data_IF_355947340001
#
_entry.id   IF_355947340001
#
_cell.length_a   1.000
_cell.length_b   1.000
_cell.length_c   1.000
_cell.angle_alpha   90.00
_cell.angle_beta   90.00
_cell.angle_gamma   90.00
#
_symmetry.space_group_name_H-M   'P 1'
#
loop_
_entity.id
_entity.type
_entity.pdbx_description
1 polymer ?
#
# COMPACT_ATOMS: atom_id res chain seq x y z
N UNK A 1 36.35 16.31 40.93
CA UNK A 1 35.87 17.32 42.06
C UNK A 1 34.35 18.11 41.39
N UNK A 2 32.70 17.35 41.57
CA UNK A 2 31.70 17.98 41.52
C UNK A 2 31.37 18.72 40.89
N UNK A 3 30.20 18.21 39.85
CA UNK A 3 29.59 19.22 39.28
C UNK A 3 27.95 18.79 39.67
N UNK A 4 27.36 19.88 40.31
CA UNK A 4 26.19 19.33 41.00
C UNK A 4 24.81 19.21 40.16
N UNK A 5 23.56 18.32 40.44
CA UNK A 5 22.70 18.13 39.76
C UNK A 5 21.59 18.63 40.55
N UNK A 6 20.87 19.67 40.19
CA UNK A 6 19.99 20.68 40.48
C UNK A 6 18.39 20.35 39.98
N UNK A 7 18.33 19.00 41.14
CA UNK A 7 16.71 18.08 40.56
C UNK A 7 15.65 19.47 41.38
N UNK A 8 14.80 19.72 40.33
CA UNK A 8 13.56 20.41 40.06
C UNK A 8 12.05 19.24 41.18
N UNK A 9 11.71 19.54 42.21
CA UNK A 9 10.75 19.05 42.77
C UNK A 9 9.67 19.70 42.62
N UNK A 10 8.44 19.35 41.66
CA UNK A 10 7.37 20.17 41.84
C UNK A 10 5.87 18.98 42.24
N UNK A 11 5.65 19.16 43.69
CA UNK A 11 4.61 18.74 44.30
C UNK A 11 3.04 19.61 43.90
N UNK A 12 2.46 19.01 43.06
CA UNK A 12 1.18 19.47 43.18
C UNK A 12 0.45 17.94 43.64
N UNK A 13 -0.88 19.29 44.82
CA UNK A 13 -1.67 17.81 45.83
C UNK A 13 -2.69 17.38 45.16
N UNK A 14 -3.18 16.37 45.49
CA UNK A 14 -4.35 15.88 45.34
C UNK A 14 -5.56 16.22 45.60
N UNK A 15 -6.57 16.38 44.37
CA UNK A 15 -8.00 16.72 44.88
C UNK A 15 -8.83 15.80 43.67
N UNK A 16 -9.61 15.02 44.59
CA UNK A 16 -10.70 14.27 43.64
C UNK A 16 -11.81 14.70 43.88
N UNK A 17 -12.70 14.74 42.90
CA UNK A 17 -14.14 15.18 43.31
C UNK A 17 -15.18 13.33 43.25
N UNK A 18 -15.43 12.89 43.91
CA UNK A 18 -16.55 11.49 43.59
C UNK A 18 -17.52 12.02 43.34
N UNK A 19 -17.68 11.65 41.97
CA UNK A 19 -18.88 11.24 41.60
C UNK A 19 -19.46 10.27 41.46
N UNK A 20 -20.86 9.44 42.85
CA UNK A 20 -21.42 8.79 42.39
C UNK A 20 -22.33 8.60 41.31
N UNK A 21 -21.75 7.18 40.37
CA UNK A 21 -22.82 7.30 39.60
C UNK A 21 -23.72 5.81 39.63
N UNK A 22 -25.32 5.56 39.71
CA UNK A 22 -25.18 4.58 39.75
C UNK A 22 -25.48 3.47 38.99
N UNK A 23 -25.30 2.29 39.43
CA UNK A 23 -25.24 0.74 38.67
C UNK A 23 -26.90 0.85 38.78
N UNK A 24 -27.38 0.95 37.24
CA UNK A 24 -28.20 0.20 36.88
C UNK A 24 -28.56 -0.83 36.95
N UNK A 25 -28.49 -1.96 38.01
CA UNK A 25 -28.92 -3.46 37.69
C UNK A 25 -30.10 -3.16 37.52
N UNK A 26 -29.85 -3.89 36.00
CA UNK A 26 -31.80 -4.36 34.98
C UNK A 26 -32.12 -5.86 36.16
N UNK A 27 -33.25 -6.22 37.05
CA UNK A 27 -33.47 -7.15 37.34
C UNK A 27 -34.36 -8.16 36.45
N UNK A 28 -33.74 -8.95 35.85
CA UNK A 28 -34.63 -9.15 35.06
C UNK A 28 -35.44 -10.90 35.81
N UNK A 29 -36.52 -10.59 36.27
CA UNK A 29 -37.46 -11.14 36.80
C UNK A 29 -37.95 -12.72 36.08
N UNK A 30 -37.65 -13.54 36.10
CA UNK A 30 -37.88 -15.36 35.70
C UNK A 30 -39.05 -15.12 36.83
N UNK A 31 -40.65 -14.89 35.99
CA UNK A 31 -41.15 -15.73 36.94
C UNK A 31 -41.99 -16.82 35.47
N UNK A 32 -41.91 -17.83 36.21
CA UNK A 32 -43.04 -19.04 35.69
C UNK A 32 -44.16 -19.04 35.36
N UNK A 33 -44.83 -19.50 34.55
CA UNK A 33 -46.01 -19.20 34.43
C UNK A 33 -46.84 -20.89 33.97
N UNK A 34 -47.24 -21.67 34.73
CA UNK A 34 -47.57 -23.30 34.22
C UNK A 34 -48.75 -22.91 33.49
N UNK A 35 -48.83 -23.99 32.18
CA UNK A 35 -50.31 -23.57 31.77
C UNK A 35 -49.85 -25.30 30.87
N UNK A 36 -50.58 -26.35 31.99
CA UNK A 36 -51.85 -27.12 31.88
C UNK A 36 -52.02 -27.85 30.11
N UNK A 37 -51.21 -28.88 30.34
CA UNK A 37 -51.31 -30.05 29.43
C UNK A 37 -53.03 -30.11 29.04
N UNK A 38 -53.67 -29.92 28.10
CA UNK A 38 -55.07 -31.22 27.57
C UNK A 38 -54.61 -31.98 26.13
N UNK A 39 -54.15 -33.11 25.99
CA UNK A 39 -54.26 -33.67 24.48
C UNK A 39 -55.85 -33.55 24.05
N UNK A 40 -55.76 -33.26 22.47
CA UNK A 40 -56.76 -33.83 21.61
C UNK A 40 -56.59 -34.20 20.33
N UNK A 41 -56.58 -35.46 19.56
CA UNK A 41 -56.18 -35.58 18.66
C UNK A 41 -57.20 -34.65 17.62
N UNK A 42 -56.41 -34.58 16.50
CA UNK A 42 -57.66 -33.92 14.96
C UNK A 42 -56.14 -34.33 13.81
N UNK A 43 -57.17 -34.95 13.12
CA UNK A 43 -56.24 -35.49 11.93
C UNK A 43 -56.38 -34.81 10.52
N UNK A 44 -55.90 -33.87 10.41
CA UNK A 44 -55.73 -32.96 9.26
C UNK A 44 -54.30 -32.07 8.62
N UNK A 45 -53.41 -33.27 8.28
CA UNK A 45 -52.19 -32.48 8.00
C UNK A 45 -52.75 -32.06 6.22
N UNK A 46 -52.08 -30.64 5.69
CA UNK A 46 -52.65 -30.45 4.60
C UNK A 46 -51.02 -30.51 3.78
N UNK A 47 -50.99 -30.67 2.81
CA UNK A 47 -49.38 -30.86 1.78
C UNK A 47 -48.90 -29.62 2.27
N UNK A 48 -47.92 -29.80 2.53
CA UNK A 48 -46.48 -28.56 2.23
C UNK A 48 -46.24 -29.25 1.52
N UNK A 49 -46.42 -28.42 0.35
CA UNK A 49 -45.82 -28.79 -0.78
C UNK A 49 -44.58 -27.77 -0.65
N UNK A 50 -43.51 -28.05 -0.15
CA UNK A 50 -42.16 -27.63 -0.39
C UNK A 50 -41.78 -27.62 -1.66
N UNK A 51 -42.30 -26.48 -2.27
CA UNK A 51 -41.06 -26.81 -3.56
C UNK A 51 -39.75 -25.54 -2.95
N UNK A 52 -39.34 -26.60 -2.57
CA UNK A 52 -37.54 -26.63 -2.28
C UNK A 52 -37.18 -26.65 -3.86
N UNK A 53 -37.95 -25.16 -4.63
CA UNK A 53 -36.63 -25.44 -6.09
C UNK A 53 -35.23 -24.85 -5.59
N UNK A 54 -34.31 -25.80 -5.23
CA UNK A 54 -32.97 -26.07 -5.78
C UNK A 54 -32.64 -24.67 -6.78
N UNK A 55 -32.77 -23.57 -6.53
CA UNK A 55 -32.43 -22.59 -7.95
C UNK A 55 -30.35 -22.51 -7.43
N UNK A 56 -29.83 -23.16 -8.01
CA UNK A 56 -28.92 -22.71 -8.48
C UNK A 56 -27.74 -21.78 -7.82
N UNK A 57 -26.65 -22.70 -7.14
CA UNK A 57 -25.78 -22.06 -6.71
C UNK A 57 -24.88 -22.65 -7.52
N UNK A 58 -24.76 -22.88 -8.72
CA UNK A 58 -23.60 -22.70 -10.09
C UNK A 58 -24.18 -21.31 -10.52
N UNK A 59 -25.21 -21.26 -11.51
CA UNK A 59 -25.42 -20.11 -11.97
C UNK A 59 -24.95 -18.41 -11.21
N UNK A 60 -25.51 -18.53 -9.84
CA UNK A 60 -24.97 -17.74 -8.91
C UNK A 60 -23.30 -17.53 -9.10
N UNK A 61 -22.44 -18.67 -9.08
CA UNK A 61 -21.44 -18.34 -8.89
C UNK A 61 -20.67 -18.40 -10.33
N UNK A 62 -21.02 -19.04 -11.12
CA UNK A 62 -20.36 -18.41 -12.73
C UNK A 62 -20.98 -17.08 -13.14
N UNK A 63 -22.55 -15.98 -12.80
CA UNK A 63 -22.80 -14.79 -12.70
C UNK A 63 -21.51 -14.07 -11.81
N UNK A 64 -21.01 -14.28 -10.73
CA UNK A 64 -20.33 -13.70 -9.48
C UNK A 64 -18.93 -13.32 -10.47
N UNK A 65 -18.47 -14.88 -10.97
CA UNK A 65 -16.95 -15.02 -11.43
C UNK A 65 -16.78 -13.90 -12.85
N UNK A 66 -18.06 -13.84 -13.77
CA UNK A 66 -18.65 -13.28 -15.01
C UNK A 66 -18.63 -11.86 -14.72
N UNK A 67 -18.92 -11.57 -13.45
CA UNK A 67 -19.07 -9.68 -12.96
C UNK A 67 -17.39 -9.52 -12.22
N UNK A 68 -17.13 -10.70 -11.77
CA UNK A 68 -15.33 -10.38 -11.49
C UNK A 68 -14.44 -9.65 -12.50
N UNK A 69 -14.52 -10.36 -13.76
CA UNK A 69 -13.80 -10.31 -14.95
C UNK A 69 -14.36 -8.71 -15.52
N UNK A 70 -15.86 -8.34 -15.47
CA UNK A 70 -16.27 -7.33 -16.22
C UNK A 70 -15.01 -6.20 -15.84
N UNK A 71 -14.79 -6.03 -14.83
CA UNK A 71 -14.06 -4.24 -14.67
C UNK A 71 -12.32 -4.51 -14.30
N UNK A 72 -12.07 -5.81 -15.06
CA UNK A 72 -10.72 -6.23 -14.58
C UNK A 72 -10.02 -5.28 -15.54
N UNK A 73 -10.28 -5.13 -16.89
CA UNK A 73 -9.70 -4.35 -17.95
C UNK A 73 -9.76 -3.33 -17.73
N UNK A 74 -10.64 -2.60 -17.51
CA UNK A 74 -11.23 -1.00 -17.23
C UNK A 74 -11.81 -0.78 -15.41
N UNK A 75 -11.21 -0.83 -15.03
CA UNK A 75 -11.51 -0.23 -13.30
C UNK A 75 -12.30 0.61 -13.32
N UNK A 76 -11.89 2.00 -13.86
CA UNK A 76 -12.79 3.56 -13.79
C UNK A 76 -14.26 3.23 -14.29
N UNK A 77 -14.65 2.29 -15.25
CA UNK A 77 -16.13 1.71 -15.25
C UNK A 77 -16.79 1.46 -14.39
N UNK A 78 -16.40 0.54 -13.34
CA UNK A 78 -17.05 0.38 -11.75
C UNK A 78 -17.55 1.57 -11.30
N UNK A 79 -16.69 2.63 -10.52
CA UNK A 79 -16.89 4.04 -10.04
C UNK A 79 -18.09 4.93 -11.05
N UNK A 80 -18.38 4.61 -12.06
CA UNK A 80 -19.63 5.51 -12.96
C UNK A 80 -20.43 4.26 -13.03
N UNK A 81 -20.75 3.26 -12.51
CA UNK A 81 -21.90 2.07 -12.66
C UNK A 81 -23.01 2.70 -11.34
N UNK A 82 -24.16 2.15 -11.06
CA UNK A 82 -25.14 2.27 -10.56
C UNK A 82 -24.90 1.44 -9.27
N UNK A 83 -24.14 0.34 -9.33
CA UNK A 83 -23.72 -0.54 -8.45
C UNK A 83 -22.84 0.09 -7.38
N UNK A 84 -22.20 1.00 -7.62
CA UNK A 84 -21.53 1.44 -6.79
C UNK A 84 -21.64 3.06 -6.48
N UNK A 85 -22.64 3.74 -7.05
CA UNK A 85 -23.62 5.03 -6.85
C UNK A 85 -24.32 4.14 -5.44
N UNK A 86 -25.23 3.47 -5.90
CA UNK A 86 -26.36 2.68 -4.84
C UNK A 86 -25.25 2.41 -3.14
N UNK A 87 -24.16 2.06 -3.54
CA UNK A 87 -23.32 1.02 -2.48
C UNK A 87 -22.49 2.02 -1.28
N UNK A 88 -22.12 3.18 -2.39
CA UNK A 88 -20.91 4.28 -1.70
C UNK A 88 -22.06 5.51 -1.90
N UNK A 89 -22.99 5.89 -2.55
CA UNK A 89 -22.86 7.47 -2.86
C UNK A 89 -22.00 8.21 -3.30
N UNK A 90 -22.13 9.48 -2.17
CA UNK A 90 -21.00 10.46 -2.54
C UNK A 90 -19.73 10.36 -1.93
N UNK A 91 -19.75 9.26 -0.84
CA UNK A 91 -18.97 9.03 0.68
C UNK A 91 -17.62 8.52 -0.48
N UNK A 92 -16.24 8.33 0.40
CA UNK A 92 -15.45 7.98 -0.35
C UNK A 92 -15.26 6.45 0.13
N UNK A 93 -14.50 5.81 -0.27
CA UNK A 93 -14.85 4.46 -0.15
C UNK A 93 -14.71 3.80 1.43
N UNK A 94 -13.74 4.20 2.05
CA UNK A 94 -13.49 4.15 3.14
C UNK A 94 -14.69 4.89 4.76
N UNK A 95 -15.02 5.63 3.92
CA UNK A 95 -15.76 6.52 5.25
C UNK A 95 -16.61 5.34 6.20
N UNK A 96 -17.59 4.24 5.91
CA UNK A 96 -18.22 3.29 6.09
C UNK A 96 -17.46 2.35 7.17
N UNK A 97 -15.97 2.00 6.90
CA UNK A 97 -14.90 1.49 7.81
C UNK A 97 -14.33 1.45 8.64
N UNK A 98 -14.52 0.59 9.85
CA UNK A 98 -14.27 0.88 11.32
C UNK A 98 -13.09 -0.32 11.16
N UNK A 99 -11.86 0.09 11.96
CA UNK A 99 -11.39 -1.49 12.91
C UNK A 99 -11.36 -1.87 13.78
N UNK A 100 -11.28 -2.95 13.98
CA UNK A 100 -11.39 -3.29 15.33
C UNK A 100 -10.04 -3.63 15.61
N UNK A 101 -9.62 -3.02 17.04
CA UNK A 101 -8.54 -3.25 17.69
C UNK A 101 -8.54 -3.11 19.15
N UNK A 102 -8.08 -3.56 20.13
CA UNK A 102 -7.87 -3.19 21.46
C UNK A 102 -7.43 -1.77 21.98
N UNK A 103 -8.40 -0.97 23.33
CA UNK A 103 -7.96 -0.01 23.82
C UNK A 103 -8.94 1.07 22.61
N UNK A 104 -8.72 2.11 22.88
CA UNK A 104 -9.17 3.79 22.38
C UNK A 104 -8.07 4.08 21.46
N UNK A 105 -6.55 3.65 21.33
CA UNK A 105 -5.54 4.45 20.60
C UNK A 105 -5.66 2.82 19.46
N UNK A 106 -5.30 2.92 18.39
CA UNK A 106 -5.33 2.40 17.19
C UNK A 106 -3.59 1.55 17.47
N UNK A 107 -3.12 0.48 16.90
CA UNK A 107 -1.94 -0.05 16.13
C UNK A 107 -1.63 1.19 15.32
N UNK A 108 -0.51 1.97 15.15
CA UNK A 108 0.13 2.71 14.20
C UNK A 108 0.53 2.03 12.65
N UNK A 109 0.70 0.79 12.66
CA UNK A 109 0.84 -0.08 11.60
C UNK A 109 -0.50 -0.75 11.29
N UNK A 110 -1.30 -1.02 10.05
CA UNK A 110 -2.24 -1.53 9.85
C UNK A 110 -1.58 -2.86 8.99
N UNK A 111 -2.74 -4.05 9.35
CA UNK A 111 -2.10 -5.86 8.83
C UNK A 111 -1.71 -5.38 7.74
N UNK A 112 -0.80 -6.01 7.51
CA UNK A 112 0.26 -6.75 6.30
C UNK A 112 -0.78 -6.71 5.32
N UNK A 113 -1.50 -8.03 5.27
CA UNK A 113 -2.71 -8.24 4.20
C UNK A 113 -4.34 -8.64 4.33
N UNK A 114 -4.78 -8.29 3.37
CA UNK A 114 -6.27 -8.39 3.89
C UNK A 114 -6.57 -10.45 3.72
N UNK A 115 -5.91 -10.12 2.62
CA UNK A 115 -5.58 -11.66 1.18
C UNK A 115 -5.35 -12.67 1.78
N UNK A 116 -4.74 -13.85 1.91
CA UNK A 116 -3.94 -14.38 2.03
C UNK A 116 -4.61 -16.14 1.61
N UNK A 117 -3.97 -16.07 0.52
CA UNK A 117 -4.34 -17.24 -0.22
C UNK A 117 -5.54 -16.52 -0.83
N UNK A 118 -6.73 -17.77 -0.95
CA UNK A 118 -8.10 -17.56 -1.07
C UNK A 118 -9.33 -17.29 -0.30
N UNK A 119 -8.05 -16.94 1.01
CA UNK A 119 -9.05 -16.67 2.16
C UNK A 119 -9.07 -15.02 2.28
N UNK A 120 -10.20 -14.16 2.82
CA UNK A 120 -9.69 -13.44 2.60
C UNK A 120 -10.53 -12.98 4.40
N UNK A 121 -9.59 -12.54 5.28
CA UNK A 121 -9.69 -12.16 6.59
C UNK A 121 -11.20 -11.31 7.03
N UNK A 122 -11.87 -11.98 8.07
CA UNK A 122 -13.31 -11.55 8.43
C UNK A 122 -13.55 -10.13 8.67
N UNK A 123 -12.39 -9.09 8.59
CA UNK A 123 -13.20 -7.88 8.24
C UNK A 123 -12.20 -6.95 7.59
N UNK A 124 -12.29 -7.52 6.37
CA UNK A 124 -11.44 -7.20 5.06
C UNK A 124 -11.43 -5.53 5.18
N UNK A 125 -10.18 -5.22 4.48
CA UNK A 125 -10.40 -3.62 4.34
C UNK A 125 -11.22 -3.05 3.55
N UNK A 126 -11.33 -1.25 3.03
CA UNK A 126 -12.13 -0.97 2.28
C UNK A 126 -12.05 -1.42 0.61
N UNK A 127 -10.66 -1.31 0.43
CA UNK A 127 -10.31 -1.79 -1.17
C UNK A 127 -9.96 -3.26 -1.15
N UNK A 128 -9.99 -4.00 -0.32
CA UNK A 128 -10.21 -5.47 -0.62
C UNK A 128 -11.65 -6.24 -0.34
N UNK A 129 -12.73 -5.71 0.52
CA UNK A 129 -13.91 -5.89 0.71
C UNK A 129 -14.38 -6.48 -0.28
N UNK A 130 -14.16 -5.74 -1.26
CA UNK A 130 -14.96 -5.20 -2.96
C UNK A 130 -14.22 -5.90 -3.80
N UNK A 131 -14.06 -6.99 -4.28
CA UNK A 131 -12.97 -7.06 -5.67
C UNK A 131 -12.96 -6.34 -6.77
N UNK A 132 -14.35 -5.78 -7.14
CA UNK A 132 -14.53 -4.51 -8.08
C UNK A 132 -13.42 -3.26 -8.26
N UNK A 133 -13.08 -3.48 -6.46
CA UNK A 133 -12.57 -2.00 -6.53
C UNK A 133 -10.73 -2.36 -6.83
N UNK A 134 -9.89 -2.16 -8.01
CA UNK A 134 -9.26 -2.23 -8.72
C UNK A 134 -7.74 -1.11 -8.91
N UNK A 135 -7.37 -1.12 -7.91
CA UNK A 135 -6.05 -0.16 -7.67
C UNK A 135 -4.94 0.30 -8.61
N UNK A 136 -5.45 1.37 -9.32
CA UNK A 136 -4.71 1.43 -10.88
C UNK A 136 -4.64 2.78 -11.14
N UNK A 137 -3.55 3.26 -12.09
CA UNK A 137 -3.32 4.58 -12.04
C UNK A 137 -3.95 5.56 -12.57
N UNK A 138 -4.17 4.92 -13.58
CA UNK A 138 -5.84 5.34 -14.73
C UNK A 138 -6.79 6.02 -13.74
N UNK A 139 -7.09 5.01 -12.35
CA UNK A 139 -8.38 5.35 -11.82
C UNK A 139 -8.19 6.59 -10.78
N UNK A 140 -8.06 7.39 -11.21
CA UNK A 140 -8.31 8.99 -10.71
C UNK A 140 -9.26 9.45 -9.95
N UNK A 141 -10.46 8.88 -10.60
CA UNK A 141 -11.52 8.89 -9.42
C UNK A 141 -11.19 8.32 -7.90
N UNK A 142 -10.73 6.92 -8.13
CA UNK A 142 -10.67 6.08 -6.73
C UNK A 142 -9.46 6.91 -6.15
N UNK A 143 -8.33 6.58 -6.84
CA UNK A 143 -7.23 7.67 -6.56
C UNK A 143 -6.74 8.97 -5.57
N UNK A 144 -7.71 9.80 -6.56
CA UNK A 144 -8.43 10.96 -5.46
C UNK A 144 -9.19 10.60 -4.23
N UNK A 145 -9.73 10.03 -3.76
CA UNK A 145 -10.44 9.68 -2.76
C UNK A 145 -9.41 9.02 -1.50
N UNK A 146 -8.28 9.12 -1.67
CA UNK A 146 -7.29 8.59 -0.80
C UNK A 146 -6.15 9.90 -0.78
N UNK A 147 -6.15 10.59 -1.11
CA UNK A 147 -5.47 11.87 -1.32
C UNK A 147 -6.39 13.10 -0.55
N UNK A 148 -5.11 13.56 0.22
CA UNK A 148 -6.05 15.03 0.93
C UNK A 148 -6.28 16.25 -0.20
N UNK A 149 -7.70 16.93 -0.04
CA UNK A 149 -7.87 17.55 -0.89
C UNK A 149 -6.61 18.83 -0.75
N UNK A 150 -6.21 19.39 0.21
CA UNK A 150 -5.54 20.56 0.35
C UNK A 150 -3.77 20.12 0.25
N UNK A 151 -3.80 19.18 0.85
CA UNK A 151 -2.17 18.81 0.83
C UNK A 151 -1.55 17.94 -0.03
N UNK A 152 -2.42 17.58 -1.14
CA UNK A 152 -2.20 16.90 -2.14
C UNK A 152 -1.39 15.63 -1.46
N UNK A 153 -1.49 14.90 -0.09
CA UNK A 153 -0.80 13.98 0.42
C UNK A 153 -1.42 12.99 0.40
N UNK A 154 -0.81 11.56 0.43
CA UNK A 154 -2.05 10.42 0.52
C UNK A 154 -2.10 10.34 1.84
N UNK A 155 -3.58 9.54 1.88
CA UNK A 155 -3.72 9.49 3.61
C UNK A 155 -2.97 8.11 3.89
N UNK A 156 -2.37 8.62 5.56
CA UNK A 156 -2.06 7.49 6.34
C UNK A 156 -3.30 6.32 6.65
N UNK A 157 -2.78 4.75 6.64
CA UNK A 157 -3.13 4.16 6.37
C UNK A 157 -4.51 3.58 8.00
N UNK A 158 -3.54 4.48 8.87
CA UNK A 158 -4.32 4.32 10.31
C UNK A 158 -5.56 5.29 9.74
N UNK A 159 -5.78 6.23 9.03
CA UNK A 159 -7.06 7.19 8.71
C UNK A 159 -7.65 6.30 7.84
N UNK A 160 -6.98 5.79 6.63
CA UNK A 160 -8.20 5.06 5.90
C UNK A 160 -8.48 3.56 5.86
N UNK A 161 -7.87 2.97 6.99
CA UNK A 161 -7.87 1.55 7.00
C UNK A 161 -7.59 0.41 6.21
N UNK A 162 -7.00 0.81 5.07
CA UNK A 162 -6.25 0.10 4.23
C UNK A 162 -5.00 -1.09 4.94
N UNK A 163 -5.15 -2.28 4.46
CA UNK A 163 -4.06 -3.26 4.77
C UNK A 163 -2.58 -2.46 3.93
N UNK A 164 -1.57 -2.90 4.68
CA UNK A 164 0.05 -2.18 4.35
C UNK A 164 0.22 -2.63 2.54
N UNK A 165 -0.16 -3.92 2.24
CA UNK A 165 -0.44 -4.48 0.80
C UNK A 165 -0.84 -3.11 -0.11
N UNK A 166 -2.07 -2.99 0.33
CA UNK A 166 -2.72 -1.92 -0.38
C UNK A 166 -1.94 -0.65 -0.44
N UNK A 167 -1.72 -0.35 0.83
CA UNK A 167 -1.05 0.73 0.93
C UNK A 167 0.04 1.06 0.15
N UNK A 168 0.75 0.32 -0.35
CA UNK A 168 2.06 0.28 -1.21
C UNK A 168 1.79 0.31 -2.45
N UNK A 169 0.56 -0.86 -2.93
CA UNK A 169 0.20 -0.42 -4.28
C UNK A 169 -0.75 1.35 -4.36
N UNK A 170 -0.85 2.02 -3.45
CA UNK A 170 -1.84 3.15 -3.75
C UNK A 170 -0.95 3.91 -4.08
N UNK A 171 0.54 3.91 -3.01
CA UNK A 171 1.84 4.71 -3.22
C UNK A 171 2.33 4.42 -4.74
N UNK A 172 2.81 3.54 -5.05
CA UNK A 172 3.29 3.00 -6.44
C UNK A 172 2.02 3.69 -7.29
N UNK A 173 0.77 2.99 -7.47
CA UNK A 173 -0.40 4.08 -8.04
C UNK A 173 -0.02 5.39 -8.29
N UNK A 174 -0.14 5.93 -7.41
CA UNK A 174 -0.21 7.43 -7.46
C UNK A 174 0.98 7.88 -7.66
N UNK A 175 2.03 7.58 -7.27
CA UNK A 175 3.50 7.93 -7.90
C UNK A 175 3.44 7.55 -9.57
N UNK A 176 3.32 6.68 -10.47
CA UNK A 176 2.59 6.66 -11.66
C UNK A 176 1.83 7.18 -12.19
N UNK A 177 0.52 7.63 -11.40
CA UNK A 177 -0.16 8.49 -11.80
C UNK A 177 0.49 9.84 -12.11
N UNK A 178 0.80 10.45 -11.36
CA UNK A 178 1.49 11.61 -11.46
C UNK A 178 2.30 11.79 -12.63
N UNK A 179 3.31 10.75 -12.86
CA UNK A 179 4.56 10.76 -14.07
C UNK A 179 3.63 10.39 -14.62
N UNK A 180 2.56 10.02 -14.98
CA UNK A 180 2.21 10.42 -16.16
C UNK A 180 1.22 11.75 -16.81
N UNK A 181 1.52 12.49 -15.65
CA UNK A 181 0.05 13.70 -15.68
C UNK A 181 -1.15 13.80 -14.98
N UNK A 182 -1.43 12.49 -15.06
CA UNK A 182 -2.99 11.96 -14.91
C UNK A 182 -3.78 12.79 -13.23
N UNK A 183 -2.69 12.90 -12.56
CA UNK A 183 -2.99 13.57 -11.17
C UNK A 183 -2.52 14.82 -11.37
N UNK A 184 -3.02 15.75 -10.59
CA UNK A 184 -2.23 17.30 -10.43
C UNK A 184 -1.77 17.30 -8.65
N UNK A 185 -0.54 17.50 -9.17
CA UNK A 185 0.38 18.16 -7.32
C UNK A 185 1.17 19.20 -7.70
N UNK A 186 1.90 19.77 -7.21
CA UNK A 186 2.57 21.00 -6.88
C UNK A 186 3.72 20.46 -7.02
N UNK A 187 4.49 21.23 -7.91
CA UNK A 187 5.54 21.23 -8.20
C UNK A 187 6.83 22.52 -8.22
N UNK A 188 7.42 22.90 -7.12
CA UNK A 188 7.53 23.67 -6.78
C UNK A 188 8.86 24.63 -7.97
N UNK A 189 8.71 25.63 -8.33
CA UNK A 189 9.75 26.33 -9.14
C UNK A 189 11.20 26.48 -8.32
N UNK A 190 11.96 25.88 -9.10
CA UNK A 190 13.54 25.53 -8.66
C UNK A 190 14.15 26.88 -9.76
N UNK A 191 15.07 28.18 -8.86
CA UNK A 191 15.49 28.67 -9.45
C UNK A 191 17.16 27.43 -9.80
N UNK A 192 17.78 28.23 -11.16
CA UNK A 192 19.18 27.53 -10.80
C UNK A 192 20.12 28.70 -10.98
N UNK A 193 19.71 29.96 -9.97
CA UNK A 193 20.60 31.13 -10.13
C UNK A 193 22.09 30.18 -9.46
N UNK A 194 23.44 30.45 -10.29
CA UNK A 194 24.44 29.88 -9.52
C UNK A 194 25.57 29.33 -10.70
N UNK A 195 25.21 28.59 -12.01
CA UNK A 195 25.81 28.47 -12.77
C UNK A 195 25.86 29.34 -14.61
N UNK A 196 27.73 29.26 -14.74
CA UNK A 196 27.74 30.00 -15.92
C UNK A 196 27.50 29.25 -17.26
N UNK A 197 26.33 29.11 -17.82
CA UNK A 197 25.78 28.73 -18.91
C UNK A 197 26.41 28.58 -19.96
N UNK A 198 27.53 28.78 -20.11
CA UNK A 198 28.57 28.94 -20.96
C UNK A 198 29.56 27.64 -21.34
N UNK A 199 28.97 26.97 -22.65
CA UNK A 199 29.47 25.13 -23.00
C UNK A 199 31.06 25.71 -23.43
N UNK A 200 31.42 26.90 -22.93
CA UNK A 200 33.11 27.58 -23.43
C UNK A 200 34.10 26.24 -23.02
N UNK A 201 33.81 25.53 -21.80
CA UNK A 201 35.30 24.61 -21.30
C UNK A 201 35.74 23.64 -22.22
N UNK A 202 36.56 23.16 -22.79
CA UNK A 202 37.18 22.48 -23.19
C UNK A 202 37.06 21.16 -22.45
N UNK A 203 36.52 20.70 -21.72
CA UNK A 203 35.87 19.55 -20.83
C UNK A 203 34.40 19.41 -21.64
N UNK A 204 33.32 20.41 -22.65
CA UNK A 204 32.57 20.06 -22.70
C UNK A 204 32.07 20.19 -24.15
N UNK A 205 33.30 21.35 -24.73
CA UNK A 205 34.00 21.60 -26.12
C UNK A 205 35.09 19.86 -26.72
N UNK A 206 35.16 20.56 -28.13
CA UNK A 206 35.99 19.20 -28.68
C UNK A 206 37.63 19.88 -28.26
N UNK A 207 37.56 18.42 -27.40
CA UNK A 207 39.13 18.79 -27.30
C UNK A 207 40.32 18.70 -28.41
N UNK A 208 41.32 19.51 -28.76
CA UNK A 208 42.29 19.32 -30.21
C UNK A 208 42.27 17.69 -30.06
N UNK A 209 42.72 17.02 -31.12
CA UNK A 209 43.15 15.69 -31.13
C UNK A 209 44.83 15.79 -30.90
N UNK A 210 45.38 14.97 -30.18
CA UNK A 210 46.99 14.67 -30.22
C UNK A 210 47.42 14.93 -31.38
N UNK A 211 48.84 15.16 -30.83
CA UNK A 211 49.64 15.34 -32.55
C UNK A 211 50.22 14.05 -32.65
N UNK A 212 50.08 13.15 -31.84
CA UNK A 212 50.15 11.19 -32.39
C UNK A 212 49.35 11.28 -33.64
N UNK A 213 50.07 10.98 -34.46
CA UNK A 213 49.76 10.25 -36.10
C UNK A 213 49.08 8.98 -35.97
N UNK A 214 48.20 8.79 -35.20
CA UNK A 214 46.88 7.54 -34.71
C UNK A 214 47.85 6.12 -34.21
N UNK A 215 49.21 6.13 -33.87
CA UNK A 215 50.06 5.43 -33.25
C UNK A 215 49.07 5.68 -31.14
N UNK A 216 49.54 4.82 -30.88
CA UNK A 216 49.48 4.57 -29.04
C UNK A 216 50.24 5.53 -28.84
N UNK A 217 49.36 6.33 -27.55
CA UNK A 217 49.67 7.49 -26.79
C UNK A 217 51.24 7.73 -26.24
N UNK A 218 51.69 6.28 -25.41
CA UNK A 218 53.24 6.07 -25.37
C UNK A 218 53.83 4.64 -26.01
N UNK A 219 55.01 4.81 -26.28
CA UNK A 219 55.78 4.25 -27.33
C UNK A 219 55.56 2.86 -26.57
N UNK A 220 55.54 2.57 -25.86
CA UNK A 220 55.50 0.96 -24.86
C UNK A 220 54.30 0.44 -24.59
N UNK A 221 53.29 1.43 -25.28
CA UNK A 221 52.05 0.60 -25.57
C UNK A 221 51.97 -0.45 -27.12
N UNK A 222 52.52 -0.19 -27.85
CA UNK A 222 53.21 -1.05 -29.02
C UNK A 222 53.88 -1.95 -29.07
N UNK A 223 53.92 -3.22 -29.78
CA UNK A 223 54.18 -3.96 -29.76
C UNK A 223 56.09 -4.16 -30.08
N UNK A 224 56.58 -4.27 -28.63
CA UNK A 224 58.25 -4.02 -28.67
C UNK A 224 59.24 -5.43 -28.53
N UNK A 225 59.61 -5.47 -29.72
CA UNK A 225 61.11 -6.67 -30.20
C UNK A 225 61.63 -6.37 -28.83
N UNK A 226 62.08 -7.31 -27.45
CA UNK A 226 62.77 -6.86 -27.07
C UNK A 226 64.57 -7.62 -27.44
N UNK A 227 65.47 -7.20 -27.11
CA UNK A 227 66.76 -7.18 -27.56
C UNK A 227 67.02 -8.45 -26.80
N UNK A 228 67.38 -9.86 -27.58
CA UNK A 228 67.96 -11.14 -27.63
C UNK A 228 68.85 -11.40 -26.44
N UNK A 229 69.81 -10.22 -25.82
CA UNK A 229 70.73 -10.50 -24.98
C UNK A 229 70.14 -10.75 -23.86
N UNK A 230 69.33 -9.54 -23.60
CA UNK A 230 68.37 -9.07 -22.09
C UNK A 230 67.20 -10.60 -22.40
N UNK A 231 66.42 -10.87 -23.06
CA UNK A 231 65.73 -11.99 -23.35
C UNK A 231 66.60 -13.53 -22.30
N UNK A 232 67.81 -13.69 -23.25
CA UNK A 232 68.82 -14.71 -22.93
C UNK A 232 69.07 -14.75 -21.59
N UNK A 233 69.51 -12.73 -20.86
CA UNK A 233 69.45 -13.06 -19.08
C UNK A 233 68.37 -13.22 -18.47
N UNK A 234 66.87 -12.88 -18.83
CA UNK A 234 65.62 -13.55 -18.07
C UNK A 234 65.61 -14.95 -18.41
N UNK A 235 65.85 -15.34 -19.63
CA UNK A 235 65.53 -17.30 -19.54
C UNK A 235 66.37 -17.83 -19.14
N UNK A 236 67.77 -17.24 -18.39
CA UNK A 236 69.14 -18.29 -17.72
C UNK A 236 68.00 -17.84 -16.19
N UNK A 237 67.90 -17.01 -15.91
CA UNK A 237 66.97 -16.57 -14.09
C UNK A 237 66.18 -17.53 -13.88
N UNK A 238 64.91 -18.08 -15.40
CA UNK A 238 64.14 -18.40 -15.16
C UNK A 238 63.90 -19.52 -15.84
N UNK A 239 64.80 -20.37 -15.54
CA UNK A 239 65.33 -21.34 -16.27
C UNK A 239 64.18 -22.92 -16.01
N UNK A 240 63.64 -22.98 -14.78
CA UNK A 240 63.34 -23.72 -14.10
C UNK A 240 61.39 -23.67 -14.50
N UNK A 241 61.13 -22.38 -14.63
CA UNK A 241 59.48 -22.02 -14.53
C UNK A 241 59.46 -21.10 -15.75
N UNK A 242 59.98 -21.36 -17.34
CA UNK A 242 59.83 -21.08 -18.45
C UNK A 242 58.63 -21.95 -18.91
N UNK A 243 57.73 -21.11 -19.54
CA UNK A 243 56.70 -21.83 -20.45
C UNK A 243 56.95 -22.15 -22.14
#
# INVERSE_FOLDING_TARGET
>A
MAASLTSIAKVLCRLSPSILQQLRQYQSCLQRLPVRSYGALSPFAPPSHFYCQAASLQNDAAAQAETLHRYKDRPWDYLESEEYIERYGTDPVWADYRRNHKGGIPPQKTRKTCIRGDEVSGNPCPVCRDSNIVVHHQNVKLLQQFISPQTGMLYDPTRTGVCMKQQKKLNEAVGTARDHGLLPFQIPYVEFSGEDYSNSHDAVGCTPPPPSSGDTWYKWYGEITPDEQEVAKVKKTYKAYLK
#
